data_IF_175847265493
#
_entry.id   IF_175847265493
#
_cell.length_a   1.000
_cell.length_b   1.000
_cell.length_c   1.000
_cell.angle_alpha   90.00
_cell.angle_beta   90.00
_cell.angle_gamma   90.00
#
_symmetry.space_group_name_H-M   'P 1'
#
loop_
_entity.id
_entity.type
_entity.pdbx_description
1 polymer ?
#
# COMPACT_ATOMS: atom_id res chain seq x y z
N UNK A 1 25.02 -22.08 -0.40
CA UNK A 1 24.61 -21.73 -1.18
C UNK A 1 25.52 -20.77 -2.19
N UNK A 2 25.58 -20.56 -3.12
CA UNK A 2 26.92 -19.78 -3.58
C UNK A 2 25.99 -18.34 -4.08
N UNK A 3 26.45 -17.16 -3.91
CA UNK A 3 25.23 -15.78 -3.80
C UNK A 3 25.86 -15.24 -5.05
N UNK A 4 24.66 -14.34 -5.70
CA UNK A 4 24.52 -13.43 -6.74
C UNK A 4 26.41 -13.03 -6.87
N UNK A 5 26.62 -12.43 -6.11
CA UNK A 5 28.29 -11.89 -6.66
C UNK A 5 29.65 -12.56 -7.04
N UNK A 6 29.92 -13.81 -6.35
CA UNK A 6 30.36 -15.20 -6.30
C UNK A 6 29.55 -15.94 -7.90
N UNK A 7 29.03 -15.98 -8.48
CA UNK A 7 28.61 -16.01 -9.88
C UNK A 7 28.80 -15.40 -10.68
N UNK A 8 28.17 -14.20 -10.43
CA UNK A 8 28.85 -13.03 -11.39
C UNK A 8 30.18 -13.06 -11.56
N UNK A 9 31.38 -12.88 -10.69
CA UNK A 9 32.97 -12.91 -10.77
C UNK A 9 33.27 -14.59 -11.10
N UNK A 10 32.77 -15.63 -10.86
CA UNK A 10 32.99 -16.97 -11.61
C UNK A 10 32.91 -16.97 -13.26
N UNK A 11 31.53 -16.71 -13.51
CA UNK A 11 31.43 -16.48 -15.08
C UNK A 11 32.45 -15.18 -15.44
N UNK A 12 32.21 -14.28 -15.09
CA UNK A 12 33.33 -13.21 -15.60
C UNK A 12 34.69 -14.26 -15.93
N UNK A 13 35.47 -14.53 -15.44
CA UNK A 13 36.65 -15.23 -15.14
C UNK A 13 36.67 -16.01 -15.88
N UNK A 14 35.93 -17.40 -15.65
CA UNK A 14 35.26 -18.34 -16.86
C UNK A 14 35.49 -17.66 -18.60
N UNK A 15 35.32 -16.78 -18.74
CA UNK A 15 35.04 -15.83 -19.90
C UNK A 15 36.76 -15.05 -19.99
N UNK A 16 37.59 -15.07 -18.99
CA UNK A 16 39.26 -14.75 -19.59
C UNK A 16 38.90 -12.89 -19.19
N UNK A 17 37.66 -12.23 -18.52
CA UNK A 17 37.39 -10.91 -18.50
C UNK A 17 37.94 -10.00 -17.14
N UNK A 18 38.17 -8.92 -17.35
CA UNK A 18 38.45 -8.01 -16.46
C UNK A 18 37.13 -7.34 -15.70
N UNK A 19 36.73 -6.90 -14.64
CA UNK A 19 35.93 -6.10 -14.48
C UNK A 19 35.52 -4.86 -14.86
N UNK A 20 36.81 -4.28 -15.94
CA UNK A 20 36.26 -2.77 -16.46
C UNK A 20 36.24 -3.27 -17.63
N UNK A 21 36.24 -4.29 -17.96
CA UNK A 21 36.00 -5.08 -19.81
C UNK A 21 34.48 -5.34 -19.32
N UNK A 22 33.68 -5.85 -18.18
CA UNK A 22 32.64 -6.29 -18.35
C UNK A 22 31.89 -4.55 -17.74
N UNK A 23 32.61 -3.96 -16.65
CA UNK A 23 31.75 -2.82 -16.64
C UNK A 23 31.64 -2.01 -18.14
N UNK A 24 32.73 -2.00 -18.71
CA UNK A 24 32.63 -1.11 -20.07
C UNK A 24 31.15 -2.31 -21.26
N UNK A 25 30.99 -3.27 -21.14
CA UNK A 25 30.48 -3.85 -21.92
C UNK A 25 28.63 -3.57 -21.27
N UNK A 26 28.57 -3.45 -20.07
CA UNK A 26 26.96 -2.58 -19.56
C UNK A 26 26.86 -1.24 -19.01
N UNK A 27 27.81 -0.44 -19.38
CA UNK A 27 28.14 0.65 -19.31
C UNK A 27 27.54 1.25 -18.13
N UNK A 28 28.46 0.43 -17.25
CA UNK A 28 28.50 0.44 -15.96
C UNK A 28 29.99 1.35 -15.34
N UNK A 29 30.36 2.02 -14.11
CA UNK A 29 31.63 1.41 -13.72
C UNK A 29 32.05 0.67 -12.86
N UNK A 30 33.37 0.41 -12.95
CA UNK A 30 34.22 -0.71 -12.45
C UNK A 30 33.98 -0.87 -10.67
N UNK A 31 33.67 0.32 -9.93
CA UNK A 31 33.16 0.14 -8.97
C UNK A 31 32.04 -0.46 -8.83
N UNK A 32 30.91 -0.21 -9.42
CA UNK A 32 29.43 -1.08 -9.41
C UNK A 32 29.35 -2.33 -9.62
N UNK A 33 30.73 -2.74 -10.87
CA UNK A 33 30.81 -4.25 -10.91
C UNK A 33 31.12 -4.90 -9.73
N UNK A 34 32.61 -4.04 -8.84
CA UNK A 34 33.18 -4.85 -7.81
C UNK A 34 31.94 -4.77 -6.59
N UNK A 35 31.23 -3.56 -6.79
CA UNK A 35 30.30 -4.30 -5.48
C UNK A 35 28.92 -4.83 -5.28
N UNK A 36 28.64 -5.32 -6.90
CA UNK A 36 28.13 -6.77 -7.06
C UNK A 36 28.94 -7.49 -6.76
N UNK A 37 30.16 -7.90 -7.45
CA UNK A 37 31.21 -9.27 -6.59
C UNK A 37 31.05 -9.52 -5.47
N UNK A 38 31.15 -8.65 -4.65
CA UNK A 38 31.16 -8.42 -3.41
C UNK A 38 30.26 -8.38 -2.32
N UNK A 39 28.81 -8.64 -3.26
CA UNK A 39 27.60 -8.73 -2.53
C UNK A 39 27.15 -7.31 -1.55
N UNK A 40 27.97 -6.69 -1.98
CA UNK A 40 27.26 -5.31 -1.24
C UNK A 40 26.37 -4.30 -1.80
N UNK A 41 25.84 -4.91 -3.27
CA UNK A 41 24.81 -4.19 -3.81
C UNK A 41 24.49 -5.09 -5.50
N UNK A 42 23.33 -5.30 -5.45
CA UNK A 42 22.70 -5.74 -6.61
C UNK A 42 22.62 -4.80 -7.73
N UNK A 43 22.35 -5.10 -9.07
CA UNK A 43 22.36 -4.42 -9.85
C UNK A 43 20.45 -4.22 -10.06
N UNK A 44 19.86 -3.25 -11.13
CA UNK A 44 18.46 -3.25 -11.19
C UNK A 44 17.89 -4.47 -12.06
N UNK A 45 16.83 -4.70 -12.38
CA UNK A 45 16.37 -5.95 -13.35
C UNK A 45 17.05 -5.76 -14.65
N UNK A 46 16.82 -4.46 -15.21
CA UNK A 46 17.24 -4.04 -16.50
C UNK A 46 18.82 -4.57 -16.70
N UNK A 47 19.66 -4.38 -15.68
CA UNK A 47 21.37 -4.65 -15.50
C UNK A 47 21.40 -5.96 -15.02
N UNK A 48 20.51 -6.15 -14.49
CA UNK A 48 20.76 -8.14 -14.25
C UNK A 48 20.35 -8.85 -15.56
N UNK A 49 19.06 -8.56 -16.52
CA UNK A 49 18.79 -9.07 -17.17
C UNK A 49 19.90 -8.99 -18.55
N UNK A 50 20.73 -7.86 -18.68
CA UNK A 50 21.65 -7.25 -19.55
C UNK A 50 23.17 -7.96 -19.01
N UNK A 51 22.94 -8.51 -17.75
CA UNK A 51 24.65 -8.81 -17.11
C UNK A 51 24.07 -10.83 -17.25
N UNK A 52 23.04 -11.33 -17.23
CA UNK A 52 22.90 -12.42 -17.57
C UNK A 52 22.91 -13.24 -19.34
N UNK A 53 22.45 -12.03 -19.78
CA UNK A 53 22.31 -12.58 -21.44
C UNK A 53 23.82 -12.67 -21.93
N UNK A 54 24.49 -11.40 -21.47
CA UNK A 54 26.08 -11.26 -21.44
C UNK A 54 27.19 -12.01 -21.01
N UNK A 55 26.63 -13.01 -20.33
CA UNK A 55 27.19 -14.16 -19.46
C UNK A 55 26.54 -14.99 -19.71
N UNK A 56 25.78 -15.18 -20.53
CA UNK A 56 25.07 -16.52 -21.68
C UNK A 56 24.59 -17.46 -20.64
N UNK A 57 23.40 -16.80 -18.95
CA UNK A 57 23.63 -17.47 -18.36
C UNK A 57 21.87 -17.25 -17.94
N UNK A 58 20.70 -17.50 -18.00
CA UNK A 58 19.45 -16.73 -17.26
C UNK A 58 19.41 -16.60 -16.76
N UNK A 59 18.81 -15.62 -16.35
CA UNK A 59 18.18 -14.29 -14.99
C UNK A 59 18.13 -15.16 -13.55
N UNK A 60 17.72 -16.88 -13.26
CA UNK A 60 17.02 -17.38 -12.61
C UNK A 60 18.36 -18.23 -12.35
N UNK A 61 19.19 -18.80 -13.34
CA UNK A 61 20.63 -19.35 -12.93
C UNK A 61 21.32 -18.38 -12.17
N UNK A 62 21.49 -17.08 -12.59
CA UNK A 62 22.11 -15.95 -12.32
C UNK A 62 22.15 -15.61 -10.54
N UNK A 63 20.90 -14.96 -10.33
CA UNK A 63 19.91 -14.76 -8.77
C UNK A 63 18.88 -15.70 -8.60
N UNK A 64 19.35 -16.05 -7.16
CA UNK A 64 18.41 -17.13 -6.21
C UNK A 64 17.25 -16.57 -6.01
N UNK A 65 15.93 -17.23 -6.01
CA UNK A 65 14.65 -16.32 -5.81
C UNK A 65 14.48 -15.72 -4.88
N UNK A 66 15.35 -15.19 -4.08
CA UNK A 66 15.40 -14.15 -3.09
C UNK A 66 16.03 -12.90 -3.69
N UNK A 67 16.98 -13.55 -4.69
CA UNK A 67 17.76 -12.20 -4.94
C UNK A 67 16.59 -12.09 -5.89
N UNK A 68 16.58 -11.99 -6.94
CA UNK A 68 15.41 -11.76 -8.05
C UNK A 68 14.42 -11.54 -7.33
N UNK A 69 13.62 -11.43 -6.25
CA UNK A 69 12.80 -10.74 -5.51
C UNK A 69 13.33 -9.39 -4.82
N UNK A 70 14.51 -9.00 -4.39
CA UNK A 70 15.21 -7.78 -4.38
C UNK A 70 15.32 -6.83 -5.29
N UNK A 71 15.88 -7.50 -6.46
CA UNK A 71 16.25 -6.21 -7.54
C UNK A 71 14.67 -6.02 -8.20
N UNK A 72 13.85 -6.75 -8.14
CA UNK A 72 12.64 -6.26 -8.95
C UNK A 72 11.79 -5.50 -7.55
N UNK A 73 11.69 -5.64 -6.57
CA UNK A 73 11.20 -4.42 -5.30
C UNK A 73 12.14 -3.21 -5.00
N UNK A 74 13.17 -2.97 -5.98
CA UNK A 74 13.79 -1.32 -6.19
C UNK A 74 12.79 -0.87 -7.14
N UNK A 75 11.81 -1.47 -8.30
CA UNK A 75 11.01 -1.21 -9.31
C UNK A 75 9.69 -0.38 -8.13
N UNK A 76 8.95 0.22 -9.03
CA UNK A 76 7.81 0.82 -8.36
C UNK A 76 6.88 -0.24 -9.07
N UNK A 77 5.68 -0.55 -8.03
CA UNK A 77 4.29 -1.36 -8.31
C UNK A 77 4.14 -1.68 -9.30
N UNK A 78 3.97 -0.37 -10.35
CA UNK A 78 3.15 -0.59 -11.53
C UNK A 78 4.41 0.02 -12.81
N UNK A 79 4.58 -0.63 -13.74
CA UNK A 79 5.63 -0.52 -14.87
C UNK A 79 4.58 0.39 -16.28
N UNK A 80 3.62 -0.41 -16.62
CA UNK A 80 2.49 -0.01 -17.32
C UNK A 80 2.42 1.33 -17.68
N UNK A 81 1.97 2.12 -18.50
CA UNK A 81 1.74 3.79 -18.81
C UNK A 81 0.25 3.91 -18.39
N UNK A 82 -0.57 2.74 -19.28
CA UNK A 82 -2.08 3.17 -19.08
C UNK A 82 -2.45 2.74 -17.51
N UNK A 83 -2.03 1.53 -17.09
CA UNK A 83 -2.42 1.85 -15.32
C UNK A 83 -1.92 2.85 -14.42
N UNK A 84 -0.31 3.38 -14.80
CA UNK A 84 -0.10 4.68 -14.16
C UNK A 84 -1.45 5.84 -14.18
N UNK A 85 -1.85 5.87 -15.31
CA UNK A 85 -3.08 7.00 -15.24
C UNK A 85 -4.02 6.38 -14.33
N UNK A 86 -4.52 5.58 -14.64
CA UNK A 86 -5.68 4.79 -13.89
C UNK A 86 -5.39 5.35 -12.18
N UNK A 87 -3.68 4.74 -11.74
CA UNK A 87 -3.46 4.87 -10.68
C UNK A 87 -3.72 6.36 -10.04
N UNK A 88 -2.79 7.37 -10.68
CA UNK A 88 -2.83 8.55 -10.58
C UNK A 88 -4.16 9.52 -10.68
N UNK A 89 -5.64 8.96 -11.39
CA UNK A 89 -6.65 9.40 -11.57
C UNK A 89 -7.64 8.64 -9.82
N UNK A 90 -7.08 7.59 -9.63
CA UNK A 90 -7.49 7.22 -7.95
C UNK A 90 -6.71 7.78 -7.05
N UNK A 91 -5.48 8.27 -7.23
CA UNK A 91 -4.86 9.41 -6.14
C UNK A 91 -5.93 10.84 -5.71
N UNK A 92 -6.08 11.06 -7.34
CA UNK A 92 -6.85 11.91 -7.35
C UNK A 92 -8.15 11.83 -7.06
N UNK A 93 -8.96 10.55 -6.85
CA UNK A 93 -10.53 10.96 -6.30
C UNK A 93 -10.26 10.76 -4.82
N UNK A 94 -8.95 10.30 -4.66
CA UNK A 94 -8.90 10.20 -2.57
C UNK A 94 -8.84 11.29 -2.49
N UNK A 95 -7.84 12.06 -3.21
CA UNK A 95 -7.79 13.58 -2.44
C UNK A 95 -8.90 14.71 -2.34
N UNK A 96 -9.71 14.48 -3.49
CA UNK A 96 -10.85 15.11 -3.13
C UNK A 96 -12.06 14.75 -2.54
N UNK A 97 -11.97 12.91 -2.15
CA UNK A 97 -12.60 12.72 -0.83
C UNK A 97 -12.45 13.50 0.67
N UNK A 98 -10.88 13.53 1.13
CA UNK A 98 -10.55 14.43 1.72
C UNK A 98 -10.48 15.86 2.34
N UNK A 99 -10.99 16.28 1.01
CA UNK A 99 -11.81 17.72 0.94
C UNK A 99 -12.87 17.82 1.27
N UNK A 100 -14.09 17.14 0.71
CA UNK A 100 -15.29 16.49 1.13
C UNK A 100 -15.61 16.36 2.34
N UNK A 101 -14.46 15.70 2.87
CA UNK A 101 -14.75 15.13 4.05
C UNK A 101 -14.26 16.20 5.40
N UNK A 102 -13.26 17.13 4.76
CA UNK A 102 -12.68 18.03 5.73
C UNK A 102 -13.78 19.23 5.83
N UNK A 103 -14.52 19.88 4.62
CA UNK A 103 -15.37 20.29 4.93
C UNK A 103 -16.89 19.97 5.47
N UNK A 104 -17.49 18.92 5.23
CA UNK A 104 -17.80 18.35 6.31
C UNK A 104 -17.94 18.47 7.83
N UNK A 105 -17.02 18.36 8.07
CA UNK A 105 -15.77 18.24 9.33
C UNK A 105 -15.94 19.60 10.00
N UNK A 106 -15.73 20.60 9.19
CA UNK A 106 -15.81 22.30 9.28
C UNK A 106 -17.22 22.65 9.26
N UNK A 107 -18.01 21.99 8.88
CA UNK A 107 -19.58 22.34 9.36
C UNK A 107 -19.81 21.97 10.38
N UNK A 108 -20.10 20.86 10.68
CA UNK A 108 -20.37 20.45 11.88
C UNK A 108 -19.44 20.75 12.78
N UNK A 109 -18.58 21.68 12.95
CA UNK A 109 -17.87 21.65 14.34
C UNK A 109 -18.38 22.55 14.95
N UNK A 110 -19.19 24.12 14.93
CA UNK A 110 -20.16 25.05 15.25
C UNK A 110 -21.37 23.91 16.42
N UNK A 111 -21.70 23.23 15.17
CA UNK A 111 -22.53 22.72 16.11
C UNK A 111 -22.19 21.73 17.51
N UNK A 112 -21.04 20.91 17.16
CA UNK A 112 -20.69 20.10 17.97
C UNK A 112 -20.35 20.83 18.74
N UNK A 113 -19.49 22.12 19.38
CA UNK A 113 -19.25 23.14 19.98
C UNK A 113 -20.75 23.62 21.01
N UNK A 114 -21.80 24.16 20.26
CA UNK A 114 -22.49 24.88 20.68
C UNK A 114 -23.42 23.56 21.69
N UNK A 115 -23.68 22.32 21.07
CA UNK A 115 -23.90 21.03 21.72
C UNK A 115 -23.33 20.65 23.63
N UNK A 116 -22.25 21.29 23.45
CA UNK A 116 -21.18 21.45 24.66
C UNK A 116 -20.79 19.94 25.26
N UNK A 117 -21.10 18.84 24.48
CA UNK A 117 -20.59 17.71 24.62
C UNK A 117 -19.06 17.61 24.52
N UNK A 118 -18.69 16.84 25.21
CA UNK A 118 -16.40 16.59 25.46
C UNK A 118 -16.73 15.50 24.65
N UNK A 119 -17.20 14.21 24.53
CA UNK A 119 -16.96 12.83 24.12
C UNK A 119 -17.38 13.66 22.76
N UNK A 120 -18.37 14.50 22.54
CA UNK A 120 -18.03 14.81 20.42
C UNK A 120 -17.44 15.42 20.13
N UNK A 121 -17.08 16.48 21.18
CA UNK A 121 -15.59 17.02 20.38
C UNK A 121 -14.29 16.49 20.50
N UNK A 122 -14.25 15.50 21.21
CA UNK A 122 -13.15 14.42 21.30
C UNK A 122 -13.20 13.72 20.09
N UNK A 123 -14.40 13.27 19.67
CA UNK A 123 -14.69 12.20 18.60
C UNK A 123 -14.18 13.12 17.87
N UNK A 124 -14.34 14.28 17.11
CA UNK A 124 -14.46 15.32 15.87
C UNK A 124 -12.74 15.19 15.70
N UNK A 125 -12.29 15.61 17.53
CA UNK A 125 -10.34 15.90 17.45
C UNK A 125 -9.82 14.72 16.52
N UNK A 126 -10.42 13.87 17.15
CA UNK A 126 -9.52 12.42 16.66
C UNK A 126 -9.96 11.91 15.01
N UNK A 127 -11.14 12.32 14.47
CA UNK A 127 -11.70 12.38 13.24
C UNK A 127 -10.93 13.44 12.16
N UNK A 128 -10.43 14.52 12.95
CA UNK A 128 -9.58 15.79 12.34
C UNK A 128 -8.28 14.96 12.15
N UNK A 129 -7.42 14.20 13.21
CA UNK A 129 -6.41 13.64 13.35
C UNK A 129 -6.39 12.75 12.46
N UNK A 130 -6.54 11.49 11.81
CA UNK A 130 -7.29 10.87 11.27
C UNK A 130 -6.99 11.24 9.88
N UNK A 131 -8.18 12.08 9.33
CA UNK A 131 -8.36 12.64 8.22
C UNK A 131 -7.12 13.34 7.69
N UNK A 132 -6.21 14.31 8.79
CA UNK A 132 -4.94 14.95 8.04
C UNK A 132 -3.91 13.51 7.60
N UNK A 133 -3.69 12.99 8.99
CA UNK A 133 -2.60 11.59 8.77
C UNK A 133 -3.08 10.85 6.87
N UNK A 134 -4.37 10.70 6.94
CA UNK A 134 -4.44 10.41 5.74
C UNK A 134 -4.05 10.96 4.30
N UNK A 135 -4.96 12.01 4.66
CA UNK A 135 -4.38 13.11 3.33
C UNK A 135 -2.71 12.97 2.96
N UNK A 136 -1.94 13.26 4.70
CA UNK A 136 -0.36 13.25 4.32
C UNK A 136 -0.15 11.70 3.70
N UNK A 137 -0.36 10.48 4.25
CA UNK A 137 0.22 9.31 3.53
C UNK A 137 -0.17 9.43 1.85
N UNK A 138 -1.39 9.69 1.58
CA UNK A 138 -1.78 9.36 0.08
C UNK A 138 -1.26 10.93 -0.43
N UNK A 139 -0.94 11.42 -0.90
CA UNK A 139 -0.64 13.02 -0.92
C UNK A 139 0.98 12.46 -0.98
N UNK A 140 1.61 11.75 -0.09
CA UNK A 140 2.90 11.51 0.11
C UNK A 140 3.45 10.15 -1.61
N UNK A 141 2.14 9.25 -1.30
CA UNK A 141 2.22 8.00 -2.32
C UNK A 141 1.76 8.48 -3.33
N UNK A 142 1.24 10.01 -3.63
CA UNK A 142 1.23 10.24 -4.91
C UNK A 142 2.15 11.05 -5.94
N UNK A 143 2.79 11.74 -4.90
CA UNK A 143 4.12 12.68 -5.12
C UNK A 143 5.17 11.26 -5.53
N UNK A 144 5.22 10.39 -4.83
CA UNK A 144 6.34 8.90 -5.09
C UNK A 144 5.91 8.48 -6.41
N UNK A 145 4.74 8.35 -6.34
CA UNK A 145 4.31 7.29 -7.66
C UNK A 145 4.13 8.57 -9.26
N UNK A 146 4.12 10.19 -9.32
CA UNK A 146 4.55 10.53 -9.85
C UNK A 146 5.96 10.95 -10.42
N UNK A 147 6.76 10.35 -9.16
CA UNK A 147 8.09 10.67 -9.23
C UNK A 147 9.10 8.97 -10.10
N UNK A 148 7.89 7.98 -10.27
CA UNK A 148 8.39 6.93 -10.38
C UNK A 148 9.05 5.99 -9.56
N UNK A 149 9.04 6.50 -8.41
CA UNK A 149 10.29 6.15 -7.00
C UNK A 149 8.91 5.19 -5.82
N UNK A 150 7.51 4.97 -6.35
CA UNK A 150 6.91 4.23 -4.94
C UNK A 150 6.85 2.53 -5.29
N UNK A 151 8.08 2.34 -4.68
CA UNK A 151 8.22 0.83 -4.02
C UNK A 151 7.56 0.36 -3.43
N UNK A 152 7.02 -1.12 -3.53
CA UNK A 152 5.75 -1.80 -2.47
C UNK A 152 6.50 -1.64 -1.40
N UNK A 153 7.66 -1.44 -0.85
CA UNK A 153 7.73 -0.98 0.93
C UNK A 153 6.93 0.41 1.31
N UNK A 154 7.26 1.24 0.20
CA UNK A 154 6.50 2.48 0.35
C UNK A 154 5.04 2.29 0.80
N UNK A 155 4.83 1.69 -0.60
CA UNK A 155 3.17 1.13 -0.35
C UNK A 155 2.59 0.51 0.13
N UNK A 156 3.07 -0.28 0.88
CA UNK A 156 2.78 -0.95 2.15
C UNK A 156 3.11 0.02 3.42
N UNK A 157 4.03 0.71 3.69
CA UNK A 157 3.81 1.55 4.66
C UNK A 157 2.47 2.82 4.40
N UNK A 158 2.35 3.32 3.27
CA UNK A 158 1.06 4.28 3.40
C UNK A 158 -0.42 3.29 3.80
N UNK A 159 -0.60 1.92 2.87
CA UNK A 159 -1.27 1.16 2.96
C UNK A 159 -1.41 0.63 5.21
N UNK A 160 -0.88 0.44 5.54
CA UNK A 160 -0.13 -0.03 7.17
C UNK A 160 -1.23 1.20 7.76
N UNK A 161 -0.34 2.61 7.78
CA UNK A 161 -0.93 3.81 8.28
C UNK A 161 -1.95 3.90 8.17
N UNK A 162 -2.87 3.63 6.88
CA UNK A 162 -3.89 3.75 6.75
C UNK A 162 -5.06 2.94 7.11
N UNK A 163 -5.09 1.16 7.32
CA UNK A 163 -5.91 0.43 8.29
C UNK A 163 -5.36 0.55 9.67
N UNK A 164 -4.22 1.37 9.99
CA UNK A 164 -4.25 2.13 11.85
C UNK A 164 -5.20 3.36 11.79
N UNK A 165 -5.11 3.66 10.92
CA UNK A 165 -6.11 5.42 11.59
C UNK A 165 -7.58 5.02 11.06
N UNK A 166 -8.07 4.06 9.99
CA UNK A 166 -9.32 3.31 10.43
C UNK A 166 -9.56 2.64 11.42
N UNK A 167 -8.82 1.87 12.11
CA UNK A 167 -8.75 1.12 13.61
C UNK A 167 -9.29 1.91 14.76
N UNK A 168 -8.05 3.64 14.54
CA UNK A 168 -8.77 4.28 15.60
C UNK A 168 -9.81 5.19 15.68
N UNK A 169 -10.47 4.85 14.01
CA UNK A 169 -11.81 5.87 13.83
C UNK A 169 -13.13 5.13 13.77
N UNK A 170 -12.99 3.32 13.81
CA UNK A 170 -13.55 2.33 13.56
C UNK A 170 -14.25 1.74 14.96
N UNK A 171 -13.02 2.24 15.88
CA UNK A 171 -13.20 2.07 17.69
C UNK A 171 -14.16 3.18 18.20
N UNK A 172 -14.12 4.66 17.43
CA UNK A 172 -15.22 5.43 18.17
C UNK A 172 -16.74 4.82 18.17
N UNK A 173 -17.04 4.17 17.53
CA UNK A 173 -18.60 3.96 17.68
C UNK A 173 -18.94 3.03 19.28
N UNK A 174 -18.05 2.80 20.06
CA UNK A 174 -18.07 2.95 21.05
C UNK A 174 -19.09 4.06 22.27
N UNK A 175 -18.55 4.96 21.80
CA UNK A 175 -19.32 6.25 22.95
C UNK A 175 -20.23 7.19 22.47
N UNK A 176 -20.49 6.71 21.40
CA UNK A 176 -21.72 7.35 20.35
C UNK A 176 -22.82 6.53 20.95
N UNK A 177 -23.00 5.51 21.86
CA UNK A 177 -24.27 5.13 22.46
C UNK A 177 -25.08 4.13 21.04
N UNK A 178 -24.48 3.38 20.59
CA UNK A 178 -25.82 2.75 19.08
C UNK A 178 -25.90 1.49 19.65
N UNK A 179 -27.17 1.57 20.64
CA UNK A 179 -28.01 0.92 21.91
C UNK A 179 -27.85 -0.89 21.90
N UNK A 180 -26.40 -1.20 21.55
CA UNK A 180 -26.22 -2.19 22.61
C UNK A 180 -25.31 -2.32 23.62
N UNK A 181 -25.63 -2.71 24.42
CA UNK A 181 -25.98 -3.26 26.13
C UNK A 181 -25.18 -4.23 26.10
N UNK A 182 -23.66 -4.45 27.09
CA UNK A 182 -23.56 -5.63 27.02
C UNK A 182 -22.43 -6.41 26.37
N UNK A 183 -22.33 -8.14 26.49
CA UNK A 183 -21.23 -8.45 25.60
C UNK A 183 -21.49 -8.22 24.00
N UNK A 184 -23.21 -7.62 23.56
CA UNK A 184 -23.20 -7.75 21.69
C UNK A 184 -22.59 -6.23 21.25
N UNK A 185 -22.52 -5.14 22.49
CA UNK A 185 -21.41 -4.20 22.31
C UNK A 185 -19.49 -4.72 21.64
N UNK A 186 -18.58 -5.56 22.47
CA UNK A 186 -17.72 -6.15 22.41
C UNK A 186 -17.73 -6.66 21.08
N UNK A 187 -18.68 -7.58 20.48
CA UNK A 187 -18.72 -8.38 19.57
C UNK A 187 -18.87 -7.39 17.89
N UNK A 188 -19.60 -6.48 18.53
CA UNK A 188 -19.79 -5.69 16.89
C UNK A 188 -18.54 -4.62 17.17
N UNK A 189 -17.55 -4.13 18.04
CA UNK A 189 -16.32 -3.49 18.09
C UNK A 189 -15.38 -4.36 17.31
N UNK A 190 -15.54 -5.53 17.71
CA UNK A 190 -14.40 -6.41 16.90
C UNK A 190 -14.80 -6.63 15.84
N UNK A 191 -15.51 -7.19 15.19
CA UNK A 191 -16.10 -7.28 14.11
C UNK A 191 -15.97 -5.50 13.20
N UNK A 192 -15.98 -4.62 13.53
CA UNK A 192 -15.31 -3.11 12.95
C UNK A 192 -14.09 -2.86 12.99
N UNK A 193 -13.39 -3.23 14.12
CA UNK A 193 -11.96 -3.09 14.43
C UNK A 193 -10.92 -3.38 14.19
N UNK A 194 -11.53 -5.24 14.21
CA UNK A 194 -10.46 -6.16 13.34
C UNK A 194 -9.89 -6.60 12.28
N UNK A 195 -11.13 -6.01 11.74
CA UNK A 195 -10.30 -5.57 9.84
C UNK A 195 -9.55 -5.29 9.47
N UNK A 196 -9.57 -4.22 10.20
CA UNK A 196 -8.75 -3.00 10.28
C UNK A 196 -7.16 -3.38 10.55
N UNK A 197 -7.25 -3.84 11.63
CA UNK A 197 -6.17 -4.73 12.25
C UNK A 197 -5.26 -5.31 11.50
N UNK A 198 -6.22 -6.26 11.20
CA UNK A 198 -5.49 -7.13 10.09
C UNK A 198 -5.22 -7.00 9.06
N UNK A 199 -5.72 -5.85 8.41
CA UNK A 199 -5.09 -5.19 7.12
C UNK A 199 -4.30 -4.47 7.20
N UNK A 200 -3.87 -3.88 8.63
CA UNK A 200 -2.48 -2.97 8.76
C UNK A 200 -1.57 -3.93 8.74
N UNK A 201 -1.52 -5.31 9.54
CA UNK A 201 -0.13 -6.26 10.05
C UNK A 201 -0.08 -6.81 8.63
N UNK A 202 -1.14 -7.12 8.18
CA UNK A 202 -1.41 -8.24 6.33
C UNK A 202 -0.53 -6.92 5.07
N UNK A 203 -0.92 -5.76 5.14
CA UNK A 203 0.05 -4.67 4.51
C UNK A 203 0.81 -4.74 4.54
N UNK A 204 1.91 -4.53 5.79
CA UNK A 204 2.60 -4.43 6.11
C UNK A 204 3.81 -5.77 5.64
N UNK A 205 3.01 -6.88 6.57
CA UNK A 205 3.62 -8.10 6.26
C UNK A 205 3.90 -8.66 4.45
N UNK A 206 3.16 -8.49 3.69
CA UNK A 206 2.91 -8.84 2.16
C UNK A 206 3.78 -7.66 1.19
N UNK A 207 3.61 -6.47 1.80
CA UNK A 207 4.47 -5.33 0.92
C UNK A 207 5.87 -5.23 2.00
N UNK A 208 6.18 -5.03 2.87
CA UNK A 208 7.33 -4.77 3.28
C UNK A 208 8.45 -6.34 3.82
N UNK A 209 7.56 -7.68 3.84
CA UNK A 209 8.40 -8.87 4.79
C UNK A 209 8.09 -9.80 3.52
N UNK A 210 9.34 -10.51 3.38
CA UNK A 210 9.34 -11.63 2.53
C UNK A 210 8.80 -12.95 2.45
N UNK A 211 8.51 -13.09 3.83
CA UNK A 211 7.68 -14.74 4.45
C UNK A 211 6.52 -14.47 4.35
N UNK A 212 6.07 -15.57 3.35
CA UNK A 212 4.45 -16.38 3.55
C UNK A 212 3.68 -15.01 2.86
N UNK A 213 4.02 -15.33 1.12
CA UNK A 213 3.37 -14.11 0.83
C UNK A 213 1.78 -14.63 0.34
N UNK A 214 1.51 -15.81 0.46
CA UNK A 214 0.06 -16.46 -0.31
C UNK A 214 -0.97 -16.04 0.50
N UNK A 215 -0.33 -16.25 2.45
CA UNK A 215 -1.39 -16.45 3.06
C UNK A 215 -1.87 -14.37 3.20
N UNK A 216 -1.18 -13.16 3.45
CA UNK A 216 -1.01 -11.76 3.80
C UNK A 216 -1.89 -11.00 2.25
N UNK A 217 -1.65 -11.87 1.31
CA UNK A 217 -2.35 -11.51 0.11
C UNK A 217 -4.44 -11.15 0.15
N UNK A 218 -4.15 -12.72 0.88
CA UNK A 218 -5.62 -12.92 0.97
C UNK A 218 -6.35 -12.32 2.21
N UNK A 219 -5.15 -12.10 3.47
CA UNK A 219 -6.24 -11.16 4.47
C UNK A 219 -6.18 -9.69 3.91
N UNK A 220 -5.53 -9.21 2.86
CA UNK A 220 -5.67 -7.96 2.66
C UNK A 220 -7.20 -7.56 1.39
N UNK A 221 -7.53 -8.38 0.96
CA UNK A 221 -8.47 -8.95 -0.38
C UNK A 221 -9.53 -9.15 0.41
N UNK A 222 -9.76 -10.52 1.71
CA UNK A 222 -11.08 -10.55 2.32
C UNK A 222 -11.02 -8.95 3.20
N UNK A 223 -10.09 -8.60 4.34
CA UNK A 223 -10.54 -7.21 4.79
C UNK A 223 -11.02 -6.18 3.52
N UNK A 224 -10.33 -5.88 2.82
CA UNK A 224 -10.76 -5.04 1.27
C UNK A 224 -12.43 -5.10 0.74
N UNK A 225 -12.58 -6.77 0.98
CA UNK A 225 -13.70 -6.43 0.36
C UNK A 225 -15.25 -6.28 1.50
N UNK A 226 -14.52 -6.66 2.95
CA UNK A 226 -15.44 -6.56 4.23
C UNK A 226 -15.41 -4.75 4.30
N UNK A 227 -14.30 -4.25 3.74
CA UNK A 227 -14.40 -3.00 3.89
C UNK A 227 -15.25 -2.23 3.40
N UNK A 228 -15.50 -2.55 1.85
CA UNK A 228 -16.24 -2.03 1.36
C UNK A 228 -17.28 -2.50 1.38
N UNK A 229 -18.41 -3.38 1.80
CA UNK A 229 -19.72 -4.15 2.06
C UNK A 229 -19.42 -3.26 3.42
N UNK A 230 -18.71 -2.88 4.25
CA UNK A 230 -19.32 -1.85 5.36
C UNK A 230 -19.40 -0.73 4.93
N UNK A 231 -18.45 -0.48 4.16
CA UNK A 231 -18.96 1.18 3.70
C UNK A 231 -20.67 1.13 2.96
N UNK A 232 -20.96 0.06 1.92
CA UNK A 232 -22.26 0.08 1.11
C UNK A 232 -23.22 0.03 2.45
N UNK A 233 -23.02 -1.30 3.64
CA UNK A 233 -23.99 -1.08 4.90
C UNK A 233 -23.83 0.06 5.66
N UNK A 234 -22.89 0.87 5.59
CA UNK A 234 -23.39 2.20 6.90
C UNK A 234 -24.10 3.13 6.04
N UNK A 235 -23.46 3.09 4.77
CA UNK A 235 -24.42 4.27 3.72
C UNK A 235 -25.71 3.93 3.81
N UNK A 236 -26.39 3.00 3.50
CA UNK A 236 -27.38 2.61 3.55
C UNK A 236 -28.52 2.56 4.15
N UNK A 237 -28.00 2.17 5.95
CA UNK A 237 -28.54 2.60 7.13
C UNK A 237 -28.39 4.03 6.84
N UNK A 238 -27.27 4.82 7.38
CA UNK A 238 -27.96 6.59 6.89
C UNK A 238 -28.85 7.01 6.39
N UNK A 239 -28.87 6.85 5.11
CA UNK A 239 -29.81 6.46 4.30
C UNK A 239 -31.14 6.28 4.46
N UNK A 240 -31.57 5.45 5.10
CA UNK A 240 -32.83 4.76 5.46
C UNK A 240 -33.15 5.72 6.30
N UNK A 241 -32.23 6.25 7.80
CA UNK A 241 -32.56 6.99 8.72
C UNK A 241 -32.37 8.75 9.19
N UNK A 242 -31.78 8.81 7.86
CA UNK A 242 -31.53 10.17 8.50
C UNK A 242 -32.21 11.28 6.91
N UNK A 243 -32.12 12.74 7.76
CA UNK A 243 -32.66 13.53 6.19
C UNK A 243 -32.03 14.32 4.92
N UNK A 244 -32.83 14.57 4.17
CA UNK A 244 -32.43 14.82 2.27
C UNK A 244 -31.10 15.26 2.09
N UNK A 245 -30.23 16.06 3.33
CA UNK A 245 -29.41 16.71 2.85
C UNK A 245 -28.06 15.81 3.24
N UNK A 246 -28.24 14.82 4.18
CA UNK A 246 -26.85 13.73 4.41
C UNK A 246 -26.73 13.22 3.72
N UNK A 247 -27.79 12.93 2.14
CA UNK A 247 -27.55 11.79 1.39
C UNK A 247 -26.16 11.78 -0.05
N UNK A 248 -26.25 13.43 -0.27
CA UNK A 248 -25.62 13.51 -1.18
C UNK A 248 -23.66 13.84 -0.69
N UNK A 249 -23.64 14.04 0.26
CA UNK A 249 -22.34 14.23 0.58
C UNK A 249 -21.95 12.66 0.92
N UNK A 250 -22.86 11.86 1.61
CA UNK A 250 -22.31 10.53 2.25
C UNK A 250 -22.34 9.59 0.69
N UNK A 251 -23.29 9.75 -0.12
CA UNK A 251 -22.98 9.36 -1.06
C UNK A 251 -21.64 9.23 -2.44
N UNK A 252 -20.63 10.48 -2.40
CA UNK A 252 -20.25 10.63 -2.45
C UNK A 252 -18.97 10.44 -1.78
N UNK A 253 -18.49 10.30 -0.85
CA UNK A 253 -17.74 9.96 0.18
C UNK A 253 -17.51 8.58 0.24
N UNK A 254 -18.75 7.58 0.10
CA UNK A 254 -18.86 6.17 0.05
C UNK A 254 -17.98 5.67 -1.44
N UNK A 255 -18.33 6.59 -2.72
CA UNK A 255 -17.85 6.33 -3.64
C UNK A 255 -16.50 6.51 -3.63
N UNK A 256 -15.55 7.29 -3.09
CA UNK A 256 -14.67 7.90 -2.92
C UNK A 256 -13.71 6.77 -1.77
N UNK A 257 -14.58 6.24 -0.78
CA UNK A 257 -14.05 5.09 0.18
C UNK A 257 -13.88 4.21 -0.39
N UNK A 258 -14.87 3.86 -1.44
CA UNK A 258 -14.66 2.47 -2.32
C UNK A 258 -13.09 2.70 -2.73
N UNK A 259 -13.12 3.66 -3.56
CA UNK A 259 -12.21 4.12 -4.32
C UNK A 259 -10.25 3.31 -3.83
N UNK A 260 -10.33 3.53 -2.46
CA UNK A 260 -9.01 3.36 -1.80
C UNK A 260 -8.93 1.64 -1.44
N UNK A 261 -10.21 0.88 -0.99
CA UNK A 261 -10.25 -0.24 -1.25
C UNK A 261 -9.99 -1.12 -2.68
N UNK A 262 -10.68 0.15 -3.84
CA UNK A 262 -10.31 -0.65 -4.84
C UNK A 262 -8.51 -0.42 -5.61
N UNK A 263 -8.33 0.79 -5.08
CA UNK A 263 -6.54 1.00 -4.83
C UNK A 263 -6.11 0.23 -4.22
N UNK A 264 -5.68 -0.23 -3.34
CA UNK A 264 -5.39 -1.41 -2.31
C UNK A 264 -5.32 -2.66 -3.10
N UNK A 265 -6.54 -3.15 -3.58
CA UNK A 265 -6.51 -4.71 -4.45
C UNK A 265 -5.71 -4.45 -5.59
N UNK A 266 -5.80 -3.71 -5.95
CA UNK A 266 -5.18 -3.44 -7.43
C UNK A 266 -3.66 -3.61 -7.57
N UNK A 267 -3.27 -2.28 -6.40
CA UNK A 267 -1.44 -2.80 -6.06
C UNK A 267 -1.35 -4.35 -5.24
N UNK A 268 -2.12 -5.07 -4.96
CA UNK A 268 -1.93 -6.07 -4.31
C UNK A 268 -2.01 -6.72 -5.54
N UNK A 269 -2.70 -7.12 -6.52
CA UNK A 269 -3.10 -7.64 -7.31
C UNK A 269 -1.90 -7.90 -8.32
N UNK A 270 -1.38 -6.38 -9.03
CA UNK A 270 -0.13 -5.79 -9.76
C UNK A 270 1.20 -6.51 -9.05
N UNK A 271 1.08 -6.33 -7.71
CA UNK A 271 2.54 -6.55 -7.04
C UNK A 271 2.90 -8.13 -7.37
N UNK A 272 1.49 -8.94 -6.62
CA UNK A 272 1.24 -10.54 -6.63
C UNK A 272 1.83 -10.96 -8.21
N UNK A 273 1.10 -10.51 -9.19
CA UNK A 273 1.41 -11.37 -10.15
C UNK A 273 2.87 -10.67 -10.84
N UNK A 274 3.00 -10.09 -10.49
CA UNK A 274 5.18 -9.25 -10.70
C UNK A 274 5.42 -10.43 -10.02
N UNK A 275 5.33 -10.86 -9.21
CA UNK A 275 6.15 -12.20 -8.38
C UNK A 275 6.06 -12.82 -8.73
N UNK A 276 4.77 -13.78 -9.04
CA UNK A 276 4.77 -14.98 -9.65
C UNK A 276 5.33 -15.03 -10.94
N UNK A 277 5.46 -13.80 -11.70
CA UNK A 277 6.00 -14.19 -13.51
C UNK A 277 7.43 -14.16 -12.92
N UNK A 278 7.78 -14.02 -11.91
CA UNK A 278 9.58 -14.07 -11.48
C UNK A 278 9.35 -15.33 -10.43
N UNK A 279 8.57 -16.17 -10.42
CA UNK A 279 8.94 -17.82 -10.21
C UNK A 279 8.48 -18.83 -11.04
#
# INVERSE_FOLDING_TARGET
MVEFGEKVKRTREEKGMTQQTLANHLYVTRQTVSRWECGSRYPDLLTAKKLASFLGVSLDELLSGDELQRVAEKRPVIENPGMKKILLILYGFIAFSFLITAADVILRFPFAVNAGNLATLQLLLLGLAALLTQTVIFGYGFIMEMKDVLTPAKTGGILSVYFLTLCLTNAQHITAGIGYTGWRSIVMEIIITFPSLLGAIAAYRFFCCKKRQRFWHICIDVVSIWGILNIIYTTWSISRYSSEFASMNTTVNMLLKICVYILILYQVHVLRKKRENMI
#
